data_IF_149034442083
#
_entry.id   IF_149034442083
#
_cell.length_a   1.000
_cell.length_b   1.000
_cell.length_c   1.000
_cell.angle_alpha   90.00
_cell.angle_beta   90.00
_cell.angle_gamma   90.00
#
_symmetry.space_group_name_H-M   'P 1'
#
loop_
_entity.id
_entity.type
_entity.pdbx_description
1 polymer ?
#
# COMPACT_ATOMS: atom_id res chain seq x y z
N UNK A 1 13.06 -18.16 6.07
CA UNK A 1 12.12 -18.28 7.73
C UNK A 1 10.69 -17.80 7.69
N UNK A 2 9.77 -19.14 8.18
CA UNK A 2 8.55 -19.37 7.94
C UNK A 2 8.09 -18.47 9.22
N UNK A 3 7.42 -17.24 8.26
CA UNK A 3 6.87 -15.99 9.49
C UNK A 3 6.09 -17.11 10.73
N UNK A 4 6.03 -16.45 11.32
CA UNK A 4 5.43 -16.57 12.93
C UNK A 4 4.03 -16.40 12.89
N UNK A 5 3.02 -17.27 13.56
CA UNK A 5 1.76 -17.18 13.38
C UNK A 5 1.16 -15.74 13.71
N UNK A 6 1.80 -15.26 14.70
CA UNK A 6 1.45 -13.59 15.02
C UNK A 6 2.17 -12.46 14.25
N UNK A 7 2.96 -12.62 13.18
CA UNK A 7 3.54 -11.93 12.42
C UNK A 7 2.36 -12.37 10.55
N UNK A 8 2.45 -13.31 10.93
CA UNK A 8 1.37 -13.55 9.73
C UNK A 8 -0.19 -12.97 10.07
N UNK A 9 -0.82 -12.70 11.21
CA UNK A 9 -1.99 -12.67 11.36
C UNK A 9 -2.10 -10.83 11.50
N UNK A 10 -0.84 -10.51 12.20
CA UNK A 10 -0.44 -9.14 11.82
C UNK A 10 0.00 -8.39 10.22
N UNK A 11 0.37 -9.16 9.68
CA UNK A 11 0.24 -8.31 8.43
C UNK A 11 -0.78 -8.78 7.33
N UNK A 12 -1.71 -10.17 7.94
CA UNK A 12 -3.28 -9.95 7.54
C UNK A 12 -3.91 -8.85 7.28
N UNK A 13 -4.00 -8.52 8.97
CA UNK A 13 -4.89 -7.25 9.29
C UNK A 13 -4.13 -6.18 9.19
N UNK A 14 -2.83 -5.92 8.29
CA UNK A 14 -2.16 -4.81 7.55
C UNK A 14 -2.59 -4.57 6.18
N UNK A 15 -2.76 -5.55 5.86
CA UNK A 15 -2.45 -5.78 3.89
C UNK A 15 -4.16 -5.99 3.42
N UNK A 16 -5.15 -6.51 4.66
CA UNK A 16 -6.04 -6.59 4.24
C UNK A 16 -7.03 -4.90 4.82
N UNK A 17 -7.56 -4.52 3.79
CA UNK A 17 -7.96 -3.01 4.22
C UNK A 17 -9.21 -2.81 3.42
N UNK A 18 -10.32 -3.92 3.09
CA UNK A 18 -11.37 -3.95 2.65
C UNK A 18 -11.57 -4.96 3.85
N UNK A 19 -13.04 -4.53 4.13
CA UNK A 19 -14.46 -5.46 4.65
C UNK A 19 -14.71 -6.92 4.20
N UNK A 20 -15.35 -7.33 4.49
CA UNK A 20 -16.39 -8.74 4.30
C UNK A 20 -17.44 -8.42 3.04
N UNK A 21 -17.95 -7.40 3.14
CA UNK A 21 -18.99 -6.60 2.45
C UNK A 21 -18.69 -5.90 1.43
N UNK A 22 -17.34 -4.83 1.93
CA UNK A 22 -16.85 -4.59 1.01
C UNK A 22 -16.14 -5.34 -0.15
N UNK A 23 -15.50 -6.27 -0.01
CA UNK A 23 -14.91 -7.35 -0.48
C UNK A 23 -16.08 -8.47 -1.40
N UNK A 24 -16.70 -8.56 -0.85
CA UNK A 24 -18.28 -8.92 -0.99
C UNK A 24 -18.72 -8.53 -2.47
N UNK A 25 -19.20 -7.41 -2.36
CA UNK A 25 -19.59 -6.46 -3.49
C UNK A 25 -18.34 -6.18 -4.73
N UNK A 26 -17.69 -6.30 -4.47
CA UNK A 26 -16.18 -6.39 -5.14
C UNK A 26 -16.33 -7.62 -6.06
N UNK A 27 -16.17 -8.55 -5.69
CA UNK A 27 -15.84 -9.82 -6.18
C UNK A 27 -17.57 -10.01 -7.20
N UNK A 28 -18.64 -9.85 -6.38
CA UNK A 28 -19.92 -9.70 -7.76
C UNK A 28 -19.98 -9.18 -8.77
N UNK A 29 -18.96 -7.83 -8.56
CA UNK A 29 -18.79 -6.92 -10.12
C UNK A 29 -18.02 -7.58 -10.65
N UNK A 30 -18.55 -7.39 -12.16
CA UNK A 30 -17.64 -8.17 -13.27
C UNK A 30 -16.22 -7.98 -13.02
N UNK A 31 -16.12 -6.76 -13.12
CA UNK A 31 -14.54 -6.16 -13.18
C UNK A 31 -13.57 -7.20 -12.72
N UNK A 32 -13.98 -7.59 -11.39
CA UNK A 32 -12.97 -8.68 -10.39
C UNK A 32 -12.81 -10.05 -11.40
N UNK A 33 -13.14 -9.90 -12.49
CA UNK A 33 -12.76 -11.25 -13.28
C UNK A 33 -11.67 -10.93 -13.91
N UNK A 34 -11.40 -9.43 -14.63
CA UNK A 34 -10.23 -8.96 -15.18
C UNK A 34 -8.73 -9.34 -14.96
N UNK A 35 -8.42 -9.50 -13.87
CA UNK A 35 -6.95 -9.50 -13.02
C UNK A 35 -6.46 -10.59 -13.63
N UNK A 36 -7.27 -11.68 -13.81
CA UNK A 36 -6.38 -13.10 -13.85
C UNK A 36 -7.22 -14.35 -14.09
N UNK A 37 -6.04 -15.25 -13.65
CA UNK A 37 -6.77 -16.63 -13.77
C UNK A 37 -7.36 -17.28 -12.70
N UNK A 38 -8.26 -16.22 -11.85
CA UNK A 38 -9.37 -17.05 -11.04
C UNK A 38 -9.07 -17.05 -9.16
N UNK A 39 -7.74 -16.90 -9.53
CA UNK A 39 -7.02 -17.85 -7.99
C UNK A 39 -7.62 -16.50 -7.12
N UNK A 40 -7.27 -15.43 -7.71
CA UNK A 40 -7.52 -14.03 -6.78
C UNK A 40 -9.27 -14.00 -6.70
N UNK A 41 -10.07 -14.28 -7.17
CA UNK A 41 -11.69 -14.46 -6.74
C UNK A 41 -11.66 -15.73 -5.80
N UNK A 42 -11.66 -17.10 -6.00
CA UNK A 42 -11.03 -17.84 -4.55
C UNK A 42 -10.24 -17.38 -3.71
N UNK A 43 -9.66 -16.70 -3.67
CA UNK A 43 -8.66 -16.04 -1.87
C UNK A 43 -9.81 -15.06 -2.03
N UNK A 44 -10.20 -14.56 -2.31
CA UNK A 44 -11.30 -13.51 -2.03
C UNK A 44 -12.44 -13.98 -1.20
N UNK A 45 -13.03 -15.10 -1.69
CA UNK A 45 -14.20 -15.69 -0.89
C UNK A 45 -13.63 -15.94 0.16
N UNK A 46 -12.14 -17.35 0.27
CA UNK A 46 -11.73 -17.38 1.60
C UNK A 46 -11.51 -16.51 2.61
N UNK A 47 -11.00 -14.98 2.08
CA UNK A 47 -10.87 -14.10 3.01
C UNK A 47 -12.28 -13.18 3.74
N UNK A 48 -13.24 -12.84 2.84
CA UNK A 48 -14.67 -13.18 3.26
C UNK A 48 -14.99 -14.07 4.61
N UNK A 49 -14.60 -15.34 4.01
CA UNK A 49 -15.17 -16.49 5.22
C UNK A 49 -14.10 -16.10 6.13
N UNK A 50 -13.08 -15.88 6.58
CA UNK A 50 -12.26 -16.01 7.35
C UNK A 50 -12.87 -14.33 8.21
N UNK A 51 -13.19 -13.47 7.97
CA UNK A 51 -13.73 -12.18 8.20
C UNK A 51 -14.94 -11.91 8.70
N UNK A 52 -15.77 -13.11 8.03
CA UNK A 52 -16.96 -13.33 8.77
C UNK A 52 -17.24 -14.10 9.93
N UNK A 53 -15.87 -15.03 10.29
CA UNK A 53 -15.66 -16.40 10.93
C UNK A 53 -15.34 -15.43 12.06
N UNK A 54 -14.67 -14.51 12.11
CA UNK A 54 -13.39 -13.83 13.30
C UNK A 54 -13.81 -12.24 12.92
N UNK A 55 -14.62 -11.72 13.20
CA UNK A 55 -14.62 -9.96 12.82
C UNK A 55 -14.72 -9.41 14.20
N UNK A 56 -13.93 -10.06 15.29
CA UNK A 56 -13.07 -8.97 16.19
C UNK A 56 -11.33 -9.45 16.19
N UNK A 57 -10.60 -9.98 14.82
CA UNK A 57 -9.80 -10.20 14.86
C UNK A 57 -8.88 -10.98 15.69
N UNK A 58 -9.29 -11.89 16.59
CA UNK A 58 -9.03 -12.37 17.63
C UNK A 58 -7.76 -13.81 16.74
N UNK A 59 -6.55 -13.16 17.63
CA UNK A 59 -5.81 -14.57 17.24
C UNK A 59 -5.78 -15.82 17.18
N UNK A 60 -6.55 -15.94 18.20
CA UNK A 60 -6.94 -17.41 19.01
C UNK A 60 -7.95 -17.61 18.52
N UNK A 61 -8.64 -17.54 17.52
CA UNK A 61 -9.81 -18.23 16.68
C UNK A 61 -9.19 -18.41 15.49
N UNK A 62 -8.70 -18.59 14.77
CA UNK A 62 -8.25 -18.63 13.56
C UNK A 62 -7.16 -20.56 13.57
N UNK A 63 -7.56 -20.93 12.62
CA UNK A 63 -7.48 -22.42 12.27
C UNK A 63 -6.60 -22.53 11.28
N UNK A 64 -5.48 -23.64 11.51
CA UNK A 64 -3.90 -23.84 10.99
C UNK A 64 -4.30 -23.48 9.37
N UNK A 65 -5.73 -23.71 8.74
CA UNK A 65 -5.66 -23.47 7.32
C UNK A 65 -6.20 -21.80 7.06
N UNK A 66 -6.85 -21.22 8.25
CA UNK A 66 -7.44 -19.75 7.87
C UNK A 66 -5.72 -19.18 8.10
N UNK A 67 -4.71 -19.21 9.10
CA UNK A 67 -3.49 -19.36 9.10
C UNK A 67 -2.35 -19.67 7.91
N UNK A 68 -2.84 -20.57 7.11
CA UNK A 68 -1.97 -21.10 5.87
C UNK A 68 -2.12 -20.00 4.82
N UNK A 69 -3.71 -19.53 4.93
CA UNK A 69 -4.12 -19.23 3.78
C UNK A 69 -3.83 -17.05 3.67
N UNK A 70 -3.78 -17.09 4.85
CA UNK A 70 -3.72 -15.32 5.39
C UNK A 70 -1.95 -15.30 5.12
N UNK A 71 -1.11 -16.30 5.12
CA UNK A 71 0.21 -16.12 4.80
C UNK A 71 0.61 -16.26 3.43
N UNK A 72 -0.42 -16.85 2.28
CA UNK A 72 -0.82 -16.71 1.32
C UNK A 72 -0.90 -15.36 0.58
N UNK A 73 -1.62 -14.75 1.50
CA UNK A 73 -2.61 -13.13 1.18
C UNK A 73 -0.97 -12.30 1.14
N UNK A 74 -0.93 -12.13 2.88
CA UNK A 74 0.39 -11.69 3.17
C UNK A 74 1.19 -11.60 1.79
N UNK A 75 1.74 -12.89 1.34
CA UNK A 75 2.85 -12.90 0.92
C UNK A 75 2.50 -12.60 -0.62
N UNK A 76 1.18 -12.56 -1.42
CA UNK A 76 0.80 -11.44 -2.22
C UNK A 76 0.91 -10.28 -2.59
N UNK A 77 0.06 -9.82 -1.09
CA UNK A 77 0.21 -7.99 -1.45
C UNK A 77 0.99 -7.69 -0.88
N UNK A 78 1.90 -8.15 -0.55
CA UNK A 78 3.62 -7.49 0.08
C UNK A 78 4.33 -7.70 -1.38
N UNK A 79 4.51 -8.11 -2.43
CA UNK A 79 5.06 -8.53 -3.30
C UNK A 79 4.08 -7.56 -4.47
N UNK A 80 3.06 -7.73 -4.36
CA UNK A 80 2.44 -7.07 -5.55
C UNK A 80 2.46 -5.39 -5.39
N UNK A 81 2.52 -4.77 -4.25
CA UNK A 81 2.53 -3.21 -3.49
C UNK A 81 3.14 -2.60 -3.91
N UNK A 82 4.53 -3.33 -3.54
CA UNK A 82 5.86 -2.61 -4.04
C UNK A 82 6.03 -2.66 -5.40
N UNK A 83 5.22 -2.93 -6.23
CA UNK A 83 4.88 -2.76 -8.09
C UNK A 83 4.08 -1.65 -8.21
N UNK A 84 2.84 -1.53 -7.41
CA UNK A 84 1.98 -0.38 -7.30
C UNK A 84 2.25 0.80 -6.96
N UNK A 85 3.10 1.01 -5.84
CA UNK A 85 3.49 1.80 -5.54
C UNK A 85 4.34 2.70 -6.56
N UNK A 86 4.93 2.14 -7.37
CA UNK A 86 5.61 2.78 -8.73
C UNK A 86 4.61 2.84 -9.78
N UNK A 87 3.26 2.68 -9.40
CA UNK A 87 2.66 3.08 -10.49
C UNK A 87 1.38 3.99 -9.88
N UNK A 88 0.83 4.55 -8.66
CA UNK A 88 0.80 5.21 -7.68
C UNK A 88 2.02 6.77 -8.37
N UNK A 89 3.48 6.57 -8.70
CA UNK A 89 3.66 8.01 -8.45
C UNK A 89 3.37 8.29 -10.45
N UNK A 90 3.18 7.60 -10.91
CA UNK A 90 2.98 7.87 -12.48
C UNK A 90 1.43 7.50 -13.16
N UNK A 91 0.43 7.43 -12.53
CA UNK A 91 -1.09 7.50 -13.02
C UNK A 91 -1.85 7.85 -11.85
N UNK A 92 -3.11 8.39 -12.89
CA UNK A 92 -4.29 9.15 -12.07
C UNK A 92 -4.90 8.35 -11.18
N UNK A 93 -5.65 8.40 -10.20
CA UNK A 93 -6.66 7.53 -9.57
C UNK A 93 -7.56 6.81 -10.64
N UNK A 94 -8.01 7.20 -11.39
CA UNK A 94 -9.07 6.72 -12.50
C UNK A 94 -7.81 5.77 -13.07
N UNK A 95 -7.09 6.00 -13.99
CA UNK A 95 -6.08 4.71 -14.57
C UNK A 95 -6.00 3.80 -12.99
N UNK A 96 -5.21 3.96 -12.31
CA UNK A 96 -5.10 2.82 -11.14
C UNK A 96 -6.16 1.47 -11.12
N UNK A 97 -7.59 2.78 -10.97
CA UNK A 97 -8.38 1.83 -10.74
C UNK A 97 -8.84 0.61 -11.94
N UNK A 98 -8.73 0.84 -12.75
CA UNK A 98 -8.61 0.12 -14.12
C UNK A 98 -7.59 -0.62 -14.40
N UNK A 99 -6.39 -0.90 -13.42
CA UNK A 99 -5.30 -1.23 -13.79
C UNK A 99 -5.59 -2.76 -13.72
N UNK A 100 -4.85 -3.92 -13.89
CA UNK A 100 -4.80 -5.12 -13.68
C UNK A 100 -4.55 -5.81 -12.52
N UNK A 101 -3.29 -4.79 -11.53
CA UNK A 101 -2.94 -4.87 -10.39
C UNK A 101 -3.76 -4.16 -9.66
N UNK A 102 -4.35 -3.50 -9.45
CA UNK A 102 -5.17 -2.84 -8.56
C UNK A 102 -6.61 -3.77 -8.49
N UNK A 103 -7.16 -4.19 -9.70
CA UNK A 103 -8.44 -5.14 -9.70
C UNK A 103 -7.55 -6.37 -8.73
N UNK A 104 -6.58 -6.87 -9.12
CA UNK A 104 -5.75 -8.40 -8.51
C UNK A 104 -5.76 -7.85 -6.87
N UNK A 105 -5.21 -6.91 -6.49
CA UNK A 105 -5.03 -6.27 -5.40
C UNK A 105 -6.38 -6.61 -4.22
N UNK A 106 -7.62 -6.13 -4.87
CA UNK A 106 -9.06 -6.04 -4.44
C UNK A 106 -9.11 -7.10 -4.75
N UNK A 107 -9.10 -8.20 -5.27
CA UNK A 107 -9.30 -9.47 -5.49
C UNK A 107 -8.49 -10.62 -3.77
N UNK A 108 -7.54 -10.12 -3.34
CA UNK A 108 -6.67 -9.99 -2.03
C UNK A 108 -7.22 -9.44 -0.95
N UNK A 109 -8.22 -8.51 -1.66
CA UNK A 109 -8.81 -7.70 0.18
C UNK A 109 -7.91 -6.74 0.39
N UNK A 110 -7.02 -6.39 -0.86
CA UNK A 110 -6.04 -4.89 -0.54
C UNK A 110 -6.52 -3.62 -1.74
N UNK A 111 -7.41 -2.97 -1.24
CA UNK A 111 -7.88 -1.76 -1.97
C UNK A 111 -6.44 -0.36 -1.84
N UNK A 112 -5.81 -0.57 -3.07
CA UNK A 112 -4.62 0.61 -3.21
C UNK A 112 -5.39 2.06 -3.32
N UNK A 113 -6.61 2.12 -4.06
CA UNK A 113 -7.70 3.36 -3.78
C UNK A 113 -7.64 3.83 -2.87
N UNK A 114 -8.35 3.48 -2.03
CA UNK A 114 -8.60 3.52 -0.31
C UNK A 114 -7.24 4.52 0.70
N UNK A 115 -5.78 3.76 0.13
CA UNK A 115 -4.36 4.15 0.85
C UNK A 115 -4.32 5.49 0.05
N UNK A 116 -4.40 5.93 -1.32
CA UNK A 116 -4.41 7.04 -1.73
C UNK A 116 -5.06 8.47 -1.45
N UNK A 117 -6.39 8.12 -0.87
CA UNK A 117 -6.84 9.27 -0.55
C UNK A 117 -6.94 9.41 1.00
N UNK A 118 -6.20 8.75 2.00
CA UNK A 118 -5.41 9.12 3.25
C UNK A 118 -4.45 9.53 3.42
N UNK A 119 -3.92 9.76 1.79
CA UNK A 119 -2.02 10.39 1.48
C UNK A 119 -2.32 11.93 0.41
N UNK A 120 -3.41 12.45 0.50
CA UNK A 120 -4.06 13.43 0.05
C UNK A 120 -5.00 14.51 1.07
N UNK A 121 -5.27 13.34 2.09
CA UNK A 121 -5.37 14.32 3.41
C UNK A 121 -4.07 14.56 4.89
N UNK A 122 -2.97 14.03 4.27
CA UNK A 122 -1.39 13.99 5.21
C UNK A 122 -1.42 15.12 4.34
N UNK A 123 -0.86 15.50 2.77
CA UNK A 123 -0.19 16.32 2.47
C UNK A 123 -1.24 18.04 2.73
N UNK A 124 -2.11 17.97 3.46
CA UNK A 124 -2.50 19.02 3.42
C UNK A 124 -2.47 19.85 5.48
N UNK A 125 -0.86 18.81 6.09
CA UNK A 125 -0.97 19.23 6.77
C UNK A 125 0.92 19.55 6.99
N UNK A 126 1.27 19.56 6.32
CA UNK A 126 2.98 19.90 6.27
C UNK A 126 3.34 21.64 4.94
N UNK A 127 2.21 22.48 5.89
CA UNK A 127 2.37 23.87 5.13
C UNK A 127 2.72 24.99 6.27
N UNK A 128 3.08 24.47 7.31
CA UNK A 128 3.38 25.85 8.30
C UNK A 128 4.95 25.92 8.70
N UNK A 129 5.72 26.72 7.72
CA UNK A 129 7.07 27.44 8.28
C UNK A 129 8.28 27.08 8.29
N UNK A 130 9.21 26.77 7.65
CA UNK A 130 10.76 27.27 7.40
C UNK A 130 10.83 28.05 6.08
N UNK A 131 10.62 29.58 6.13
CA UNK A 131 11.41 30.33 5.14
C UNK A 131 12.64 31.01 5.91
N UNK A 132 13.74 31.49 4.83
CA UNK A 132 14.53 31.31 5.02
C UNK A 132 15.64 30.53 5.23
N UNK A 133 17.16 30.40 4.09
CA UNK A 133 17.80 31.51 3.32
C UNK A 133 18.34 30.39 1.93
N UNK A 134 18.12 30.85 0.72
CA UNK A 134 18.70 30.15 -0.40
C UNK A 134 20.08 30.82 -0.74
N UNK A 135 20.91 30.35 -1.31
CA UNK A 135 21.92 31.25 -2.26
C UNK A 135 22.80 32.42 -1.83
N UNK A 136 24.22 32.51 -2.63
CA UNK A 136 24.37 31.50 -3.32
C UNK A 136 26.04 32.74 -3.22
N UNK A 137 26.80 32.39 -4.12
CA UNK A 137 28.17 32.66 -5.00
C UNK A 137 29.60 32.11 -4.98
N UNK A 138 30.12 31.21 -5.37
CA UNK A 138 30.84 31.20 -6.61
C UNK A 138 32.36 31.23 -6.24
N UNK A 139 33.27 30.07 -6.95
CA UNK A 139 34.72 30.51 -7.07
C UNK A 139 35.07 31.98 -7.55
N UNK A 140 36.44 32.21 -7.66
CA UNK A 140 37.42 32.44 -8.44
C UNK A 140 38.63 33.37 -7.97
N UNK A 141 39.55 32.37 -8.05
CA UNK A 141 41.28 32.53 -8.27
C UNK A 141 41.22 34.78 -8.68
N UNK A 142 42.53 35.12 -8.52
CA UNK A 142 43.56 36.12 -8.73
C UNK A 142 43.79 36.64 -7.88
N UNK A 143 45.28 36.92 -7.91
CA UNK A 143 46.35 37.42 -7.01
C UNK A 143 46.94 38.97 -7.08
N UNK A 144 46.94 39.28 -6.21
CA UNK A 144 48.47 40.73 -6.38
C UNK A 144 47.66 41.81 -5.49
N UNK A 145 48.69 41.80 -4.42
CA UNK A 145 49.28 43.48 -4.13
C UNK A 145 48.84 44.55 -3.52
N UNK A 146 49.54 45.34 -2.58
CA UNK A 146 50.12 45.97 -1.43
C UNK A 146 48.90 47.48 -0.91
N UNK A 147 48.81 47.40 0.21
CA UNK A 147 49.80 48.63 0.63
C UNK A 147 49.71 48.94 2.46
N UNK A 148 50.64 49.28 3.02
CA UNK A 148 50.86 49.75 4.13
C UNK A 148 49.73 50.94 4.64
N UNK A 149 49.40 51.89 5.34
CA UNK A 149 50.54 51.81 7.23
C UNK A 149 49.14 52.06 8.04
N UNK A 150 49.91 51.60 8.94
CA UNK A 150 50.10 52.70 10.36
C UNK A 150 51.33 52.00 11.47
#
# INVERSE_FOLDING_TARGET
MVKSREDVIAGFNEHVNMTAEELQQWLDDPKSTKAGTGVGLESGHKIIEILKKNPDKDPEKYDDEDIEHMRKVVSYNARHLAQEDKLKETKTKEELENTKSTISLKNWGHDPIKTLDEDDDAASDEGVDKASKSGEQRNSDGAKHDDKPH
#
